data_IF_684536099096
#
_entry.id   IF_684536099096
#
_cell.length_a   1.000
_cell.length_b   1.000
_cell.length_c   1.000
_cell.angle_alpha   90.00
_cell.angle_beta   90.00
_cell.angle_gamma   90.00
#
_symmetry.space_group_name_H-M   'P 1'
#
loop_
_entity.id
_entity.type
_entity.pdbx_description
1 polymer ?
#
# COMPACT_ATOMS: atom_id res chain seq x y z
N UNK A 1 -61.95 21.93 69.68
CA UNK A 1 -61.16 22.21 68.42
C UNK A 1 -60.51 21.59 68.14
N UNK A 2 -60.59 21.76 66.60
CA UNK A 2 -59.57 20.25 66.55
C UNK A 2 -58.35 19.98 66.13
N UNK A 3 -57.95 18.89 66.94
CA UNK A 3 -56.15 18.30 66.86
C UNK A 3 -55.80 18.32 65.03
N UNK A 4 -55.42 19.06 65.05
CA UNK A 4 -54.50 19.37 63.92
C UNK A 4 -53.34 17.54 63.22
N UNK A 5 -53.62 16.91 62.51
CA UNK A 5 -52.62 15.61 62.06
C UNK A 5 -51.35 16.20 61.56
N UNK A 6 -49.97 16.30 61.86
CA UNK A 6 -49.21 16.72 61.49
C UNK A 6 -48.12 16.17 60.39
N UNK A 7 -48.66 14.84 60.11
CA UNK A 7 -47.90 13.54 59.23
C UNK A 7 -49.00 12.49 58.87
N UNK A 8 -49.32 12.31 57.28
CA UNK A 8 -49.70 11.36 56.45
C UNK A 8 -48.80 10.61 55.94
N UNK A 9 -48.84 8.94 56.36
CA UNK A 9 -48.11 8.08 55.28
C UNK A 9 -49.23 7.72 54.59
N UNK A 10 -48.96 7.97 53.36
CA UNK A 10 -49.28 7.44 51.73
C UNK A 10 -48.45 5.71 51.44
N UNK A 11 -49.34 4.78 51.76
CA UNK A 11 -48.60 3.49 51.67
C UNK A 11 -48.67 3.10 50.31
N UNK A 12 -48.10 3.94 49.31
CA UNK A 12 -47.69 3.80 47.72
C UNK A 12 -46.28 3.60 47.09
N UNK A 13 -45.91 2.37 46.88
CA UNK A 13 -44.60 2.43 46.33
C UNK A 13 -45.16 2.66 44.61
N UNK A 14 -44.87 3.76 44.27
CA UNK A 14 -44.66 3.86 42.68
C UNK A 14 -43.53 3.30 42.29
N UNK A 15 -43.74 1.89 41.55
CA UNK A 15 -42.84 1.28 40.79
C UNK A 15 -42.66 2.31 40.00
N UNK A 16 -41.57 2.23 39.12
CA UNK A 16 -40.85 2.98 37.84
C UNK A 16 -40.96 1.78 37.08
N UNK A 17 -42.61 1.87 36.32
CA UNK A 17 -42.75 0.62 35.53
C UNK A 17 -41.66 1.19 33.97
N UNK A 18 -40.12 0.86 34.28
CA UNK A 18 -39.25 0.88 33.39
C UNK A 18 -40.02 0.07 32.08
N UNK A 19 -40.10 0.98 30.86
CA UNK A 19 -40.83 0.54 29.77
C UNK A 19 -40.02 -0.47 29.33
N UNK A 20 -40.67 -1.93 29.03
CA UNK A 20 -39.94 -2.99 28.15
C UNK A 20 -39.05 -2.72 27.35
N UNK A 21 -37.76 -3.01 27.43
CA UNK A 21 -36.51 -2.92 26.67
C UNK A 21 -36.89 -2.86 24.95
N UNK A 22 -37.03 -2.05 24.36
CA UNK A 22 -37.36 -1.84 23.07
C UNK A 22 -36.21 -2.85 22.22
N UNK A 23 -36.59 -2.90 20.78
CA UNK A 23 -35.95 -3.79 19.97
C UNK A 23 -34.55 -3.37 19.21
N UNK A 24 -33.64 -3.81 19.63
CA UNK A 24 -32.75 -3.14 18.78
C UNK A 24 -32.70 -3.37 17.49
N UNK A 25 -32.63 -2.18 16.61
CA UNK A 25 -33.45 -2.10 15.16
C UNK A 25 -32.07 -2.73 14.01
N UNK A 26 -32.12 -3.42 13.01
CA UNK A 26 -30.50 -4.31 12.59
C UNK A 26 -30.74 -4.12 11.17
N UNK A 27 -29.79 -3.46 9.80
CA UNK A 27 -30.54 -3.53 8.71
C UNK A 27 -30.01 -4.89 8.21
N UNK A 28 -31.62 -5.15 7.15
CA UNK A 28 -31.47 -6.15 6.87
C UNK A 28 -31.58 -6.19 5.06
N UNK A 29 -31.13 -4.91 4.37
CA UNK A 29 -30.68 -4.43 3.40
C UNK A 29 -31.58 -4.02 2.40
N UNK A 30 -31.90 -4.40 1.30
CA UNK A 30 -33.28 -3.96 0.07
C UNK A 30 -34.60 -4.97 0.49
N UNK A 31 -35.58 -4.33 0.51
CA UNK A 31 -37.11 -5.82 0.87
C UNK A 31 -36.91 -6.75 -0.55
N UNK A 32 -37.50 -7.62 0.09
CA UNK A 32 -37.27 -8.91 -0.87
C UNK A 32 -38.47 -9.85 -0.64
N UNK A 33 -39.54 -9.72 -1.69
CA UNK A 33 -40.93 -10.39 -1.21
C UNK A 33 -40.74 -12.00 -1.04
N UNK A 34 -39.52 -12.61 -1.29
CA UNK A 34 -38.48 -13.99 -1.08
C UNK A 34 -38.67 -14.05 0.06
N UNK A 35 -37.82 -13.12 0.86
CA UNK A 35 -37.40 -13.33 2.22
C UNK A 35 -38.57 -13.07 3.50
N UNK A 36 -38.22 -14.04 4.35
CA UNK A 36 -38.92 -14.13 5.56
C UNK A 36 -38.08 -13.17 6.41
N UNK A 37 -39.16 -12.32 7.32
CA UNK A 37 -38.55 -11.06 8.13
C UNK A 37 -39.15 -11.59 9.56
N UNK A 38 -38.34 -11.63 10.70
CA UNK A 38 -38.66 -11.62 11.98
C UNK A 38 -38.36 -10.80 12.92
N UNK A 39 -39.49 -10.30 13.39
CA UNK A 39 -38.86 -9.08 14.71
C UNK A 39 -39.15 -10.07 15.81
N UNK A 40 -38.45 -10.04 16.95
CA UNK A 40 -38.76 -11.02 18.38
C UNK A 40 -38.68 -9.54 19.24
N UNK A 41 -38.95 -9.98 20.81
CA UNK A 41 -39.11 -8.11 21.69
C UNK A 41 -37.29 -7.90 21.42
N UNK A 42 -36.68 -8.45 21.69
CA UNK A 42 -35.14 -7.94 21.33
C UNK A 42 -34.43 -7.20 20.09
N UNK A 43 -35.31 -7.30 18.89
CA UNK A 43 -34.28 -7.24 17.82
C UNK A 43 -35.47 -6.84 16.49
N UNK A 44 -35.22 -5.90 15.78
CA UNK A 44 -36.56 -5.50 14.93
C UNK A 44 -35.72 -5.66 13.48
N UNK A 45 -35.83 -5.75 12.12
CA UNK A 45 -35.24 -5.90 10.75
C UNK A 45 -35.77 -4.47 10.29
N UNK A 46 -34.74 -3.86 9.80
CA UNK A 46 -35.36 -2.73 9.17
C UNK A 46 -34.66 -3.39 7.72
N UNK A 47 -35.93 -2.73 6.57
CA UNK A 47 -35.39 -2.96 4.72
C UNK A 47 -35.19 -1.51 4.68
N UNK A 48 -34.83 -1.61 3.33
CA UNK A 48 -34.85 0.42 2.81
C UNK A 48 -36.11 -0.82 1.35
N UNK A 49 -36.60 0.21 1.29
CA UNK A 49 -38.16 0.16 0.15
C UNK A 49 -38.42 0.77 -0.84
N UNK A 50 -37.73 1.41 -1.72
CA UNK A 50 -38.29 1.94 -2.85
C UNK A 50 -37.89 3.68 -2.61
N UNK A 51 -36.28 3.75 -2.10
CA UNK A 51 -35.78 4.98 -1.31
C UNK A 51 -35.69 5.06 -0.14
N UNK A 52 -36.60 4.65 0.77
CA UNK A 52 -37.11 4.92 2.18
C UNK A 52 -36.98 3.39 3.10
N UNK A 53 -36.37 3.55 4.49
CA UNK A 53 -36.37 2.85 5.67
C UNK A 53 -37.60 3.03 6.22
N UNK A 54 -37.83 1.32 5.96
CA UNK A 54 -38.74 1.00 7.16
C UNK A 54 -38.55 -0.21 8.46
N UNK A 55 -38.99 -0.28 9.49
CA UNK A 55 -38.67 -0.96 10.51
C UNK A 55 -40.23 -2.32 10.58
N UNK A 56 -39.62 -3.40 10.91
CA UNK A 56 -40.88 -4.30 11.63
C UNK A 56 -41.53 -4.14 12.69
N UNK A 57 -42.41 -3.78 12.67
CA UNK A 57 -43.43 -3.03 13.57
C UNK A 57 -43.86 -4.37 14.73
N UNK A 58 -44.18 -5.13 13.98
CA UNK A 58 -45.27 -6.89 15.00
C UNK A 58 -44.25 -8.00 15.04
N UNK A 59 -44.36 -8.16 16.26
CA UNK A 59 -43.62 -9.45 16.59
C UNK A 59 -44.24 -10.55 15.64
N UNK A 60 -43.32 -11.48 15.19
CA UNK A 60 -43.55 -12.59 14.11
C UNK A 60 -42.77 -12.69 13.20
N UNK A 61 -43.29 -13.26 12.20
CA UNK A 61 -42.32 -13.90 11.17
C UNK A 61 -43.21 -13.50 10.20
N UNK A 62 -42.98 -12.39 8.99
CA UNK A 62 -43.59 -11.77 7.72
C UNK A 62 -42.95 -12.11 6.25
N UNK A 63 -43.35 -12.41 5.81
CA UNK A 63 -42.98 -12.90 4.39
C UNK A 63 -44.11 -11.82 3.50
N UNK A 64 -43.11 -11.85 2.07
CA UNK A 64 -43.98 -10.84 1.00
C UNK A 64 -45.07 -9.80 1.42
N UNK A 65 -44.26 -8.97 2.22
CA UNK A 65 -45.78 -7.90 2.62
C UNK A 65 -44.64 -6.71 2.05
N UNK A 66 -45.21 -5.97 1.37
CA UNK A 66 -44.66 -4.90 0.55
C UNK A 66 -44.51 -3.85 1.53
N UNK A 67 -43.35 -3.22 2.43
CA UNK A 67 -43.24 -1.95 3.65
C UNK A 67 -44.05 -0.77 2.98
N UNK A 68 -43.43 -0.38 1.83
CA UNK A 68 -44.24 1.14 1.53
C UNK A 68 -45.91 0.78 1.25
N UNK A 69 -46.71 -0.46 0.54
CA UNK A 69 -47.79 -0.13 0.46
C UNK A 69 -48.30 -0.81 1.57
N UNK A 70 -47.81 -1.35 2.42
CA UNK A 70 -48.34 -1.79 3.55
C UNK A 70 -48.82 -0.13 4.50
N UNK A 71 -47.30 0.43 4.90
CA UNK A 71 -47.40 1.63 5.60
C UNK A 71 -48.37 2.84 5.00
N UNK A 72 -48.70 2.72 3.56
CA UNK A 72 -49.53 3.83 3.09
C UNK A 72 -50.76 2.91 3.69
N UNK A 73 -51.17 2.11 3.39
CA UNK A 73 -52.85 1.25 3.77
C UNK A 73 -52.81 1.58 5.07
N UNK A 74 -52.01 1.34 6.21
CA UNK A 74 -52.07 1.44 7.56
C UNK A 74 -51.61 1.98 8.32
N UNK A 75 -50.36 2.70 8.37
CA UNK A 75 -50.10 4.07 8.60
C UNK A 75 -49.27 3.43 10.01
N UNK A 76 -49.26 3.90 11.58
CA UNK A 76 -48.51 3.54 12.63
C UNK A 76 -49.05 1.87 12.82
N UNK A 77 -50.40 1.22 12.57
CA UNK A 77 -50.51 -0.08 12.28
C UNK A 77 -49.91 -0.95 11.80
N UNK A 78 -49.78 -0.60 10.81
CA UNK A 78 -48.52 -1.11 9.83
C UNK A 78 -47.93 -2.23 10.14
N UNK A 79 -47.55 -3.57 9.51
CA UNK A 79 -47.01 -4.02 10.05
C UNK A 79 -45.02 -3.54 9.73
N UNK A 80 -45.22 -2.93 8.58
CA UNK A 80 -43.88 -2.18 8.34
C UNK A 80 -43.84 -0.19 9.03
N UNK A 81 -43.12 -0.32 9.60
CA UNK A 81 -43.41 1.36 9.84
C UNK A 81 -41.93 2.63 8.91
N UNK A 82 -42.59 3.48 8.41
CA UNK A 82 -41.22 3.68 7.96
C UNK A 82 -41.16 4.68 9.10
N UNK A 83 -39.27 5.11 9.15
CA UNK A 83 -38.57 5.58 10.23
C UNK A 83 -38.11 6.75 9.74
N UNK A 84 -39.12 7.92 10.58
CA UNK A 84 -39.19 9.13 10.20
C UNK A 84 -37.92 10.03 10.49
N UNK A 85 -37.33 9.15 10.75
CA UNK A 85 -35.43 10.41 11.97
C UNK A 85 -34.44 9.57 11.93
N UNK A 86 -34.08 8.98 11.42
CA UNK A 86 -32.77 8.46 11.19
C UNK A 86 -32.37 8.58 9.43
N UNK A 87 -31.18 9.43 9.30
CA UNK A 87 -30.15 9.20 8.32
C UNK A 87 -29.43 8.49 8.80
N UNK A 88 -29.26 6.78 8.65
CA UNK A 88 -28.33 6.30 8.61
C UNK A 88 -27.53 6.65 7.12
N UNK A 89 -26.23 6.98 7.93
CA UNK A 89 -24.92 6.48 6.55
C UNK A 89 -24.41 5.26 7.06
N UNK A 90 -24.81 4.33 6.44
CA UNK A 90 -23.78 2.63 6.94
C UNK A 90 -22.67 3.22 5.84
N UNK A 91 -21.58 3.46 6.71
CA UNK A 91 -20.20 3.38 6.32
C UNK A 91 -19.86 1.95 7.20
N UNK A 92 -19.55 0.98 6.19
CA UNK A 92 -19.31 -0.38 6.03
C UNK A 92 -17.82 0.05 6.69
N UNK A 93 -17.33 -0.45 8.27
CA UNK A 93 -15.88 -0.52 8.11
C UNK A 93 -15.59 -1.48 6.97
N UNK A 94 -14.25 -0.64 5.48
CA UNK A 94 -14.50 -1.43 4.47
C UNK A 94 -13.32 -2.40 4.87
N UNK A 95 -13.52 -3.73 4.86
CA UNK A 95 -12.57 -4.58 5.12
C UNK A 95 -13.27 -5.53 3.82
N UNK A 96 -13.00 -5.06 2.90
CA UNK A 96 -13.18 -5.79 1.88
C UNK A 96 -11.55 -6.40 0.97
N UNK A 97 -11.73 -7.48 0.45
CA UNK A 97 -10.49 -8.04 -0.08
C UNK A 97 -10.15 -7.38 -1.22
N UNK A 98 -11.19 -6.48 -1.64
CA UNK A 98 -10.63 -6.13 -2.77
C UNK A 98 -11.38 -3.82 -2.51
N UNK A 99 -11.29 -3.50 -1.41
CA UNK A 99 -11.54 -2.24 -1.11
C UNK A 99 -11.45 -1.29 -1.95
N UNK A 100 -11.93 -0.54 -2.69
CA UNK A 100 -12.02 0.78 -3.15
C UNK A 100 -11.87 1.69 -2.13
N UNK A 101 -10.43 2.00 -1.44
CA UNK A 101 -10.58 3.39 -0.75
C UNK A 101 -9.70 4.24 -1.72
N UNK A 102 -10.15 5.69 -1.73
CA UNK A 102 -9.50 6.59 -2.99
C UNK A 102 -8.70 5.75 -4.16
N UNK A 103 -9.53 5.59 -4.79
CA UNK A 103 -8.73 4.55 -6.19
C UNK A 103 -7.74 3.82 -6.15
N UNK A 104 -7.43 3.18 -4.37
CA UNK A 104 -6.26 2.25 -4.87
C UNK A 104 -7.45 1.06 -4.35
N UNK A 105 -6.47 -0.33 -4.97
CA UNK A 105 -7.10 -1.45 -4.64
C UNK A 105 -6.03 -2.07 -3.32
N UNK A 106 -6.75 -2.37 -2.46
CA UNK A 106 -6.49 -3.19 -1.32
C UNK A 106 -6.49 -5.04 -1.19
N UNK A 107 -5.48 -5.48 -1.33
CA UNK A 107 -5.52 -6.90 -1.16
C UNK A 107 -4.76 -8.02 -0.29
N UNK A 108 -4.73 -8.51 0.85
CA UNK A 108 -4.48 -9.13 1.69
C UNK A 108 -3.46 -8.17 2.19
N UNK A 109 -2.00 -8.39 1.98
CA UNK A 109 -1.03 -7.37 2.23
C UNK A 109 -0.43 -6.18 1.37
N UNK A 110 -1.22 -6.05 0.41
CA UNK A 110 -1.05 -5.66 -0.79
C UNK A 110 -1.75 -4.64 -0.97
N UNK A 111 -1.50 -2.93 -1.29
CA UNK A 111 -1.78 -1.79 -1.58
C UNK A 111 -1.35 -1.81 -3.38
N UNK A 112 -2.39 -1.11 -3.95
CA UNK A 112 -2.03 -1.30 -5.46
C UNK A 112 -2.97 -0.49 -6.53
N UNK A 113 -2.40 0.24 -7.60
CA UNK A 113 -2.92 0.79 -8.75
C UNK A 113 -4.38 -0.01 -9.29
N UNK A 114 -5.29 0.94 -9.80
CA UNK A 114 -6.06 0.05 -10.73
C UNK A 114 -5.68 -0.56 -11.53
N UNK A 115 -4.54 0.40 -12.21
CA UNK A 115 -4.14 0.28 -13.62
C UNK A 115 -2.97 -1.20 -13.77
N UNK A 116 -2.46 -1.21 -14.68
CA UNK A 116 -1.49 -2.11 -14.95
C UNK A 116 -0.79 -2.03 -16.47
N UNK A 117 -0.53 -3.08 -16.26
CA UNK A 117 0.01 -3.88 -17.76
C UNK A 117 -0.08 -5.68 -17.49
N UNK A 118 -0.47 -6.04 -18.47
CA UNK A 118 0.00 -7.55 -19.04
C UNK A 118 1.38 -8.05 -19.32
N UNK A 119 1.00 -9.61 -19.72
CA UNK A 119 2.46 -10.08 -19.86
C UNK A 119 3.01 -9.72 -21.22
N UNK A 120 2.43 -8.76 -22.40
CA UNK A 120 2.51 -8.61 -23.75
C UNK A 120 3.17 -7.06 -23.19
N UNK A 121 3.23 -6.18 -21.95
CA UNK A 121 3.34 -4.64 -22.23
C UNK A 121 2.42 -3.94 -22.29
N UNK A 122 1.30 -4.39 -22.82
CA UNK A 122 0.03 -4.07 -23.30
C UNK A 122 -0.53 -3.08 -22.13
N UNK A 123 -1.27 -1.89 -21.99
CA UNK A 123 -1.67 -1.46 -20.88
C UNK A 123 -2.93 -1.93 -20.64
N UNK A 124 -3.01 -2.04 -19.10
CA UNK A 124 -4.43 -2.38 -18.57
C UNK A 124 -5.17 -1.21 -17.68
N UNK A 125 -6.03 -0.74 -18.72
CA UNK A 125 -6.77 0.50 -18.67
C UNK A 125 -8.35 0.45 -17.99
N UNK A 126 -8.81 -0.40 -17.91
CA UNK A 126 -10.30 -0.70 -17.72
C UNK A 126 -10.66 -0.79 -16.97
N UNK A 127 -11.79 -0.84 -16.09
CA UNK A 127 -12.38 -0.75 -14.80
C UNK A 127 -12.43 -2.30 -14.74
N UNK A 128 -11.91 -2.63 -13.49
CA UNK A 128 -11.79 -4.20 -13.23
C UNK A 128 -10.95 -4.69 -13.35
N UNK A 129 -9.79 -4.29 -14.37
CA UNK A 129 -8.07 -5.15 -15.13
C UNK A 129 -8.13 -5.52 -13.56
N UNK A 130 -7.19 -4.90 -12.84
CA UNK A 130 -6.80 -5.31 -11.67
C UNK A 130 -7.33 -6.50 -10.77
N UNK A 131 -8.70 -7.08 -10.75
CA UNK A 131 -9.22 -8.69 -10.61
C UNK A 131 -8.48 -9.64 -11.06
N UNK A 132 -7.85 -9.52 -12.07
CA UNK A 132 -6.44 -10.37 -12.35
C UNK A 132 -5.44 -10.77 -11.45
N UNK A 133 -4.99 -9.77 -10.67
CA UNK A 133 -4.29 -9.60 -9.90
C UNK A 133 -3.40 -10.92 -9.50
N UNK A 134 -2.11 -11.28 -9.36
CA UNK A 134 -1.89 -12.89 -9.27
C UNK A 134 -1.29 -12.72 -7.64
N UNK A 135 -1.75 -13.06 -6.56
CA UNK A 135 -1.02 -12.68 -4.87
C UNK A 135 0.26 -13.41 -4.49
N UNK A 136 0.07 -14.51 -5.05
CA UNK A 136 1.61 -15.02 -4.70
C UNK A 136 2.79 -14.58 -5.33
N UNK A 137 2.81 -14.21 -6.64
CA UNK A 137 3.90 -13.24 -7.47
C UNK A 137 3.58 -12.69 -8.24
N UNK A 138 2.87 -11.12 -7.56
CA UNK A 138 2.20 -10.05 -7.81
C UNK A 138 3.16 -9.18 -9.22
N UNK A 139 4.09 -9.41 -9.43
CA UNK A 139 5.23 -8.81 -10.30
C UNK A 139 5.55 -9.95 -11.69
N UNK A 140 5.13 -10.89 -11.48
CA UNK A 140 5.53 -11.96 -13.04
C UNK A 140 5.80 -11.42 -14.07
N UNK A 141 6.16 -11.77 -15.10
CA UNK A 141 6.44 -11.25 -16.20
C UNK A 141 5.11 -11.90 -17.14
N UNK A 142 4.23 -12.83 -16.77
CA UNK A 142 3.33 -14.20 -17.35
C UNK A 142 2.38 -13.35 -16.75
N UNK A 143 2.07 -12.33 -15.81
CA UNK A 143 0.60 -12.08 -15.00
C UNK A 143 -0.21 -11.49 -16.09
N UNK A 144 -1.20 -11.56 -16.20
CA UNK A 144 -2.33 -10.98 -16.86
C UNK A 144 -2.29 -9.71 -16.25
N UNK A 145 -1.94 -9.16 -15.16
CA UNK A 145 -2.24 -8.02 -14.26
C UNK A 145 -1.08 -7.82 -13.64
N UNK A 146 0.02 -6.95 -13.82
CA UNK A 146 0.81 -6.36 -13.22
C UNK A 146 0.63 -4.62 -12.55
N UNK A 147 0.43 -4.29 -11.60
CA UNK A 147 0.49 -3.19 -10.90
C UNK A 147 1.08 -1.99 -11.48
N UNK A 148 1.09 -0.83 -11.87
CA UNK A 148 1.89 0.40 -12.22
C UNK A 148 2.27 0.58 -10.57
N UNK A 149 1.85 0.66 -9.70
CA UNK A 149 2.50 0.99 -8.24
C UNK A 149 1.68 -0.08 -7.67
N UNK A 150 2.68 -1.01 -6.34
CA UNK A 150 2.27 -1.62 -5.43
C UNK A 150 3.42 -1.43 -4.40
N UNK A 151 2.70 -1.84 -3.04
CA UNK A 151 3.44 -1.42 -1.71
C UNK A 151 2.85 -2.87 -1.32
N UNK A 152 4.18 -3.73 -0.76
CA UNK A 152 4.01 -5.13 0.12
C UNK A 152 4.26 -4.33 1.63
N UNK A 153 3.24 -4.44 1.84
CA UNK A 153 2.91 -4.08 3.68
C UNK A 153 3.80 -5.44 4.37
N UNK A 154 3.57 -6.35 4.06
CA UNK A 154 4.72 -7.34 5.09
C UNK A 154 5.97 -7.16 4.89
N UNK A 155 6.41 -6.88 3.57
CA UNK A 155 7.87 -6.96 3.32
C UNK A 155 8.45 -5.74 3.12
N UNK A 156 7.55 -5.05 2.75
CA UNK A 156 8.34 -3.09 3.16
C UNK A 156 8.96 -2.97 1.51
N UNK A 157 8.28 -3.57 0.43
CA UNK A 157 8.90 -3.25 -0.50
C UNK A 157 7.92 -2.30 -1.35
N UNK A 158 7.89 -1.63 -2.33
CA UNK A 158 7.36 -0.48 -3.14
C UNK A 158 7.81 -1.16 -4.38
N UNK A 159 6.76 -0.95 -5.68
CA UNK A 159 7.48 -1.04 -7.14
C UNK A 159 6.35 -0.23 -7.35
N UNK A 160 7.15 0.63 -8.33
CA UNK A 160 6.44 1.94 -9.16
C UNK A 160 7.11 1.48 -10.71
N UNK A 161 6.17 1.93 -11.60
CA UNK A 161 6.33 1.93 -13.06
C UNK A 161 7.05 3.12 -13.09
N UNK A 162 6.37 4.63 -13.28
CA UNK A 162 6.91 5.77 -13.34
C UNK A 162 6.57 6.57 -11.55
N UNK A 163 7.70 6.42 -11.30
CA UNK A 163 7.76 7.30 -9.68
C UNK A 163 8.63 8.82 -10.02
N UNK A 164 7.61 9.86 -9.57
CA UNK A 164 8.29 11.11 -9.05
C UNK A 164 8.87 11.18 -7.98
N UNK A 165 10.24 11.18 -7.74
CA UNK A 165 10.84 11.48 -6.14
C UNK A 165 11.35 12.72 -5.87
N UNK A 166 11.12 13.68 -4.92
CA UNK A 166 12.04 14.87 -4.48
C UNK A 166 12.69 14.83 -3.36
N UNK A 167 14.37 15.51 -3.97
CA UNK A 167 14.90 15.19 -2.69
C UNK A 167 15.87 13.77 -2.81
N UNK A 168 16.71 13.58 -1.38
CA UNK A 168 17.63 12.52 -1.70
C UNK A 168 17.43 11.06 -1.80
N UNK A 169 18.21 10.49 -2.51
CA UNK A 169 17.78 8.89 -2.44
C UNK A 169 19.07 8.56 -1.59
N UNK A 170 19.19 7.52 -0.85
CA UNK A 170 20.25 7.33 0.28
C UNK A 170 19.64 5.64 0.09
N UNK A 171 20.77 4.56 -0.57
CA UNK A 171 20.59 3.10 -0.31
C UNK A 171 21.64 2.58 -0.10
N UNK A 172 21.95 1.57 0.25
CA UNK A 172 23.15 0.60 0.39
C UNK A 172 23.59 0.17 -1.29
N UNK A 173 22.95 0.19 -2.29
CA UNK A 173 23.30 -0.04 -3.34
C UNK A 173 21.86 0.49 -4.38
N UNK A 174 22.81 1.02 -5.72
CA UNK A 174 21.70 1.13 -6.29
C UNK A 174 21.84 0.70 -8.02
N UNK A 175 20.59 0.15 -8.62
CA UNK A 175 21.22 0.11 -10.03
C UNK A 175 20.45 0.54 -10.95
N UNK A 176 20.46 1.49 -11.77
CA UNK A 176 20.02 2.90 -12.49
C UNK A 176 20.11 2.46 -13.88
N UNK A 177 19.38 1.78 -14.68
CA UNK A 177 19.10 1.43 -16.48
C UNK A 177 18.85 3.06 -16.58
N UNK A 178 19.68 3.91 -16.94
CA UNK A 178 20.01 4.82 -17.41
C UNK A 178 19.22 4.87 -19.20
N UNK A 179 19.61 3.71 -19.69
CA UNK A 179 19.06 3.56 -21.73
C UNK A 179 18.24 2.39 -21.77
N UNK A 180 17.19 2.59 -22.84
CA UNK A 180 16.19 1.89 -22.70
C UNK A 180 16.53 0.59 -24.48
N UNK A 181 17.61 0.40 -24.19
CA UNK A 181 18.21 -0.96 -25.17
C UNK A 181 17.49 -2.14 -24.69
N UNK A 182 17.12 -2.86 -25.97
CA UNK A 182 16.12 -4.11 -25.97
C UNK A 182 17.07 -5.28 -25.41
N UNK A 183 18.41 -4.92 -25.37
CA UNK A 183 19.25 -6.04 -25.23
C UNK A 183 18.95 -6.81 -23.49
N UNK A 184 18.81 -7.70 -23.24
CA UNK A 184 18.36 -8.45 -22.06
C UNK A 184 19.84 -8.66 -21.21
N UNK A 185 20.88 -8.09 -21.73
CA UNK A 185 22.19 -7.88 -21.05
C UNK A 185 22.01 -6.31 -20.60
N UNK A 186 22.20 -6.63 -18.79
CA UNK A 186 22.13 -5.01 -18.17
C UNK A 186 23.19 -4.74 -18.09
N UNK A 187 23.82 -3.33 -18.86
CA UNK A 187 24.81 -2.30 -18.35
C UNK A 187 24.06 -0.93 -17.34
N UNK A 188 24.89 -1.58 -16.69
CA UNK A 188 24.58 -0.29 -15.35
C UNK A 188 25.29 0.75 -15.86
N UNK A 189 24.33 1.70 -15.40
CA UNK A 189 24.61 3.16 -15.49
C UNK A 189 24.67 3.60 -14.24
N UNK A 190 26.09 4.57 -14.71
CA UNK A 190 26.97 5.28 -13.27
C UNK A 190 26.27 5.90 -12.90
N UNK A 191 26.60 6.10 -11.55
CA UNK A 191 26.25 6.68 -10.15
C UNK A 191 27.66 8.11 -10.35
N UNK A 192 26.66 9.51 -10.18
CA UNK A 192 27.61 10.58 -10.32
C UNK A 192 27.88 10.73 -8.50
N UNK A 193 29.29 10.29 -8.10
CA UNK A 193 29.17 10.57 -6.87
C UNK A 193 29.63 11.68 -6.24
N UNK A 194 29.33 12.50 -5.28
CA UNK A 194 30.01 13.30 -4.65
C UNK A 194 31.39 12.96 -3.92
N UNK A 195 32.33 12.55 -4.46
CA UNK A 195 33.50 11.74 -3.94
C UNK A 195 34.29 12.12 -2.70
N UNK A 196 33.82 12.78 -1.51
CA UNK A 196 34.55 13.03 -0.87
C UNK A 196 34.61 11.99 0.19
N UNK A 197 33.60 10.92 0.64
CA UNK A 197 33.05 10.11 1.46
C UNK A 197 32.73 9.12 0.46
N UNK A 198 33.60 8.34 -0.93
CA UNK A 198 33.17 7.16 -1.33
C UNK A 198 33.19 6.17 0.01
N UNK A 199 32.20 5.07 0.31
CA UNK A 199 32.99 3.89 0.94
C UNK A 199 33.79 3.46 0.24
N UNK A 200 33.97 2.09 1.25
CA UNK A 200 34.81 1.33 0.90
C UNK A 200 34.31 0.25 -0.66
N UNK A 201 35.36 0.03 -1.84
CA UNK A 201 34.68 -0.54 -2.75
C UNK A 201 34.05 -1.89 -2.62
N UNK A 202 32.99 -2.35 -3.27
CA UNK A 202 32.46 -3.79 -2.95
C UNK A 202 32.90 -4.72 -3.76
N UNK A 203 32.56 -6.10 -2.72
CA UNK A 203 32.92 -7.24 -4.11
C UNK A 203 31.92 -7.24 -4.75
N UNK A 204 32.07 -7.78 -6.31
CA UNK A 204 30.84 -8.29 -7.04
C UNK A 204 30.83 -9.54 -7.18
N UNK A 205 29.88 -9.67 -7.88
CA UNK A 205 29.18 -11.06 -8.17
C UNK A 205 29.61 -11.69 -9.40
N UNK A 206 30.29 -12.95 -9.12
CA UNK A 206 31.30 -13.56 -10.13
C UNK A 206 30.57 -13.61 -11.53
N UNK A 207 31.23 -12.98 -12.42
CA UNK A 207 30.99 -12.84 -13.89
C UNK A 207 30.49 -11.54 -14.26
N UNK A 208 30.42 -10.37 -13.28
CA UNK A 208 29.92 -9.33 -13.51
C UNK A 208 31.35 -8.19 -13.86
N UNK A 209 30.43 -7.28 -13.79
CA UNK A 209 31.03 -5.41 -14.53
C UNK A 209 30.21 -4.74 -14.01
N UNK A 210 31.20 -3.87 -13.69
CA UNK A 210 30.26 -2.55 -13.14
C UNK A 210 31.49 -1.39 -13.97
N UNK A 211 30.37 -0.17 -13.62
CA UNK A 211 31.23 0.79 -14.35
C UNK A 211 30.44 2.08 -12.68
N UNK A 212 31.91 2.67 -12.18
CA UNK A 212 31.30 4.16 -11.48
C UNK A 212 32.42 5.50 -12.49
N UNK A 213 31.56 6.71 -12.35
CA UNK A 213 31.67 8.03 -13.08
C UNK A 213 32.22 8.97 -11.65
N UNK A 214 32.93 9.09 -11.38
CA UNK A 214 33.51 10.59 -10.94
C UNK A 214 33.78 11.48 -11.43
N UNK A 215 33.22 12.70 -10.82
CA UNK A 215 33.28 14.05 -11.50
C UNK A 215 33.35 14.69 -10.34
N UNK A 216 35.00 15.38 -10.82
CA UNK A 216 35.41 16.50 -9.76
C UNK A 216 35.61 17.85 -10.23
N UNK A 217 34.92 18.49 -9.26
CA UNK A 217 35.07 20.20 -9.55
C UNK A 217 36.21 20.68 -10.31
N UNK A 218 36.92 21.40 -11.43
CA UNK A 218 37.81 21.80 -12.25
C UNK A 218 38.52 23.16 -11.11
N UNK A 219 37.30 23.78 -10.70
CA UNK A 219 37.94 24.46 -10.10
C UNK A 219 37.66 24.76 -8.47
N UNK A 220 38.63 24.51 -7.45
CA UNK A 220 38.61 24.67 -5.92
C UNK A 220 39.54 25.31 -5.31
N UNK A 221 39.54 26.05 -4.17
CA UNK A 221 40.31 26.75 -3.98
C UNK A 221 41.56 25.67 -3.22
N UNK A 222 41.16 24.79 -2.86
CA UNK A 222 41.57 23.55 -2.38
C UNK A 222 41.55 22.24 -3.31
N UNK A 223 42.82 21.92 -3.67
CA UNK A 223 42.95 20.55 -3.84
C UNK A 223 42.45 19.32 -2.91
N UNK A 224 41.51 19.18 -4.21
CA UNK A 224 40.69 17.54 -3.05
C UNK A 224 41.42 16.36 -3.77
N UNK A 225 41.69 15.27 -2.44
CA UNK A 225 42.22 14.14 -2.29
C UNK A 225 41.21 13.36 -1.90
N UNK A 226 40.83 12.31 -2.94
CA UNK A 226 40.11 11.52 -2.22
C UNK A 226 40.80 9.67 -2.04
N UNK A 227 40.74 9.07 -0.92
CA UNK A 227 40.93 8.09 -0.66
C UNK A 227 40.13 6.94 -0.88
N UNK A 228 40.37 6.04 -2.21
CA UNK A 228 39.30 4.72 -2.24
C UNK A 228 40.41 3.57 -1.33
N UNK A 229 38.94 3.04 -0.86
CA UNK A 229 39.55 2.15 0.23
C UNK A 229 38.42 0.22 -0.34
N UNK A 230 38.69 -0.81 -0.04
CA UNK A 230 37.89 -1.96 -0.36
C UNK A 230 37.52 -2.34 0.79
N UNK A 231 36.11 -2.99 0.47
CA UNK A 231 35.51 -3.42 1.45
C UNK A 231 35.54 -4.94 2.20
N UNK A 232 36.50 -5.68 1.21
CA UNK A 232 37.24 -6.87 1.71
C UNK A 232 38.63 -7.02 1.36
N UNK A 233 39.05 -7.99 1.71
CA UNK A 233 40.55 -8.52 1.11
C UNK A 233 40.47 -9.51 -0.23
N UNK A 234 39.21 -9.92 -0.99
CA UNK A 234 38.94 -10.11 -1.60
C UNK A 234 38.71 -9.15 -2.98
N UNK A 235 38.54 -7.84 -2.32
CA UNK A 235 38.37 -6.14 -3.74
C UNK A 235 39.71 -5.76 -3.27
N UNK A 236 40.48 -5.71 -4.73
CA UNK A 236 41.43 -5.11 -5.04
C UNK A 236 41.67 -3.86 -5.88
N UNK A 237 42.21 -2.42 -5.94
CA UNK A 237 42.03 -1.56 -6.71
C UNK A 237 43.54 -1.59 -7.41
N UNK A 238 42.65 -1.40 -8.52
CA UNK A 238 44.02 -1.66 -10.16
C UNK A 238 44.18 -0.13 -10.57
N UNK A 239 45.32 1.22 -10.02
CA UNK A 239 45.24 1.75 -10.43
C UNK A 239 45.72 1.75 -12.20
N UNK A 240 45.42 2.63 -12.70
CA UNK A 240 45.83 2.11 -14.25
C UNK A 240 45.22 1.12 -15.11
N UNK A 241 44.18 0.21 -14.54
CA UNK A 241 44.00 -0.36 -14.81
C UNK A 241 45.16 -1.96 -14.70
N UNK A 242 45.90 -2.12 -13.97
CA UNK A 242 47.45 -2.48 -13.66
C UNK A 242 46.46 -3.57 -12.41
N UNK A 243 46.56 -5.01 -12.72
CA UNK A 243 45.94 -5.89 -11.56
C UNK A 243 47.20 -6.38 -10.98
N UNK A 244 48.15 -6.51 -11.38
CA UNK A 244 49.53 -6.59 -10.73
C UNK A 244 50.05 -5.90 -9.57
N UNK A 245 49.97 -4.33 -10.00
CA UNK A 245 49.96 -3.15 -8.73
C UNK A 245 48.81 -2.97 -8.22
N UNK A 246 48.02 -4.16 -8.05
CA UNK A 246 47.24 -3.72 -7.23
C UNK A 246 46.68 -3.73 -5.41
N UNK A 247 46.37 -2.66 -4.94
CA UNK A 247 45.95 -1.96 -3.44
C UNK A 247 44.90 -2.52 -2.78
N UNK A 248 44.80 -2.63 -1.60
CA UNK A 248 43.64 -2.17 -1.15
C UNK A 248 43.35 -0.94 -0.18
N UNK A 249 44.27 0.21 -0.75
CA UNK A 249 43.74 1.39 -0.86
C UNK A 249 44.59 2.22 -2.21
N UNK A 250 43.88 3.05 -2.79
CA UNK A 250 44.21 4.16 -3.65
C UNK A 250 44.30 5.55 -3.35
N UNK A 251 45.26 6.38 -3.48
CA UNK A 251 44.96 8.15 -3.48
C UNK A 251 44.96 8.58 -4.86
N UNK A 252 43.81 9.27 -5.09
CA UNK A 252 43.40 10.31 -6.05
C UNK A 252 44.42 11.50 -5.75
N UNK A 253 45.10 11.70 -5.97
CA UNK A 253 45.60 13.19 -5.25
C UNK A 253 45.19 14.01 -6.85
N UNK A 254 44.72 15.43 -6.07
CA UNK A 254 44.66 16.46 -7.23
C UNK A 254 43.51 15.81 -7.52
N UNK A 255 42.23 15.48 -7.22
CA UNK A 255 41.03 14.78 -8.01
C UNK A 255 40.70 15.94 -8.60
N UNK A 256 40.98 16.47 -9.86
CA UNK A 256 40.24 17.32 -10.93
C UNK A 256 39.67 16.34 -12.09
N UNK A 257 38.16 17.53 -12.43
CA UNK A 257 37.97 16.85 -13.77
C UNK A 257 37.08 15.22 -13.48
N UNK A 258 37.22 14.37 -14.33
CA UNK A 258 36.75 13.32 -14.98
C UNK A 258 37.54 11.58 -14.63
N UNK A 259 37.18 10.92 -13.84
CA UNK A 259 37.66 9.75 -13.37
C UNK A 259 36.62 9.11 -13.64
N UNK A 260 37.13 7.36 -14.22
CA UNK A 260 36.57 6.20 -14.15
C UNK A 260 36.90 5.02 -13.32
N UNK A 261 35.81 4.16 -12.70
CA UNK A 261 36.24 3.43 -12.15
C UNK A 261 35.46 2.19 -12.78
N UNK A 262 36.15 0.75 -13.81
CA UNK A 262 35.51 0.13 -14.03
C UNK A 262 35.93 -1.54 -12.79
N UNK A 263 34.64 -1.82 -12.56
CA UNK A 263 34.58 -3.28 -11.36
C UNK A 263 34.49 -4.33 -12.14
N UNK A 264 35.45 -5.46 -11.87
CA UNK A 264 34.83 -6.46 -12.46
C UNK A 264 35.65 -7.98 -11.88
N UNK A 265 34.83 -8.91 -11.83
CA UNK A 265 35.11 -10.47 -11.58
C UNK A 265 34.97 -11.43 -11.79
N UNK A 266 35.98 -12.16 -12.54
CA UNK A 266 35.94 -13.18 -13.37
C UNK A 266 34.55 -14.30 -12.97
N UNK A 267 34.26 -15.14 -14.05
CA UNK A 267 33.49 -15.98 -13.38
C UNK A 267 33.59 -16.93 -12.40
N UNK A 268 35.27 -17.44 -13.11
CA UNK A 268 35.73 -18.44 -12.37
C UNK A 268 36.86 -17.65 -10.92
N UNK A 269 36.61 -16.39 -10.59
CA UNK A 269 37.68 -15.54 -9.94
C UNK A 269 37.18 -15.23 -8.29
N UNK A 270 38.22 -15.42 -7.72
CA UNK A 270 37.88 -15.06 -6.32
C UNK A 270 37.88 -13.46 -5.83
N UNK A 271 38.92 -12.84 -6.68
CA UNK A 271 38.95 -11.46 -6.52
C UNK A 271 38.25 -10.71 -7.54
N UNK A 272 37.52 -9.35 -6.94
CA UNK A 272 37.49 -8.57 -7.52
C UNK A 272 37.89 -7.50 -7.73
N UNK A 273 37.94 -6.79 -8.98
CA UNK A 273 39.30 -5.85 -9.14
C UNK A 273 38.63 -4.72 -10.20
N UNK A 274 38.98 -3.54 -9.10
CA UNK A 274 38.45 -2.28 -8.97
C UNK A 274 39.64 -1.19 -10.21
N UNK A 275 39.46 -0.93 -11.53
CA UNK A 275 40.38 -0.20 -12.52
C UNK A 275 40.07 0.88 -11.88
N UNK A 276 41.30 2.26 -11.85
CA UNK A 276 41.00 3.19 -11.40
C UNK A 276 41.61 3.55 -12.50
N UNK A 277 40.84 4.87 -13.42
CA UNK A 277 41.32 5.48 -14.66
C UNK A 277 40.74 7.26 -14.70
N UNK A 278 42.32 7.76 -14.68
CA UNK A 278 41.98 9.19 -15.40
C UNK A 278 41.87 9.80 -16.44
N UNK A 279 40.58 10.35 -16.91
CA UNK A 279 40.72 10.58 -18.67
C UNK A 279 40.90 12.37 -18.79
#
# INVERSE_FOLDING_TARGET
>A
MAKKALASKTGEVKYLQQGPVGPLVYPTGEYAASVSYTRTPLSAPMVLCEGQYYVLNKEGTFKNINPKKDYAANGSKATWVLMDKVRYSFVEILMANFAKLASAVFYGQYMFSQYGVRADGSAVETEGGYKDFNYSDPMNPANGFRPNLLIDFLRGSLYGRSVDLQGDITAETMNLKVCTNSDNELPNGSIILYPKNLGPLPELEAGTCQEMKMLFPIATRVPLSVTLTTASANVRIAPNGSILDSASSYDIVDAYGYHELIGFRYADGDITYWCVFKK
#
